data_IF_528611135561
#
_entry.id   IF_528611135561
#
_cell.length_a   1.000
_cell.length_b   1.000
_cell.length_c   1.000
_cell.angle_alpha   90.00
_cell.angle_beta   90.00
_cell.angle_gamma   90.00
#
_symmetry.space_group_name_H-M   'P 1'
#
loop_
_entity.id
_entity.type
_entity.pdbx_description
1 polymer ?
#
# COMPACT_ATOMS: atom_id res chain seq x y z
N UNK A 1 29.72 -4.87 -0.78
CA UNK A 1 28.13 -4.33 -1.71
C UNK A 1 28.08 -5.74 -2.08
N UNK A 2 26.96 -5.93 -1.84
CA UNK A 2 26.93 -7.79 -2.94
C UNK A 2 26.53 -7.27 -4.12
N UNK A 3 26.92 -8.10 -4.72
CA UNK A 3 26.52 -8.19 -6.43
C UNK A 3 25.55 -8.75 -6.84
N UNK A 4 24.79 -9.58 -6.08
CA UNK A 4 23.30 -10.33 -5.83
C UNK A 4 22.66 -9.10 -6.24
N UNK A 5 22.62 -7.95 -5.59
CA UNK A 5 22.11 -6.68 -6.20
C UNK A 5 21.60 -6.88 -8.14
N UNK A 6 22.14 -7.56 -8.32
CA UNK A 6 21.87 -7.53 -10.15
C UNK A 6 21.32 -6.80 -10.76
N UNK A 7 21.55 -5.64 -11.06
CA UNK A 7 20.52 -4.63 -11.80
C UNK A 7 19.94 -3.81 -10.91
N UNK A 8 19.47 -3.83 -10.25
CA UNK A 8 18.45 -3.58 -9.31
C UNK A 8 19.06 -2.23 -8.08
N UNK A 9 18.80 -1.29 -8.11
CA UNK A 9 19.24 -0.05 -7.56
C UNK A 9 19.38 -0.03 -5.77
N UNK A 10 20.00 0.49 -5.07
CA UNK A 10 19.75 0.19 -3.79
C UNK A 10 18.99 1.39 -3.28
N UNK A 11 19.26 2.11 -3.68
CA UNK A 11 17.83 3.46 -3.20
C UNK A 11 16.70 3.29 -4.48
N UNK A 12 15.49 3.15 -3.73
CA UNK A 12 14.16 3.20 -4.30
C UNK A 12 13.60 4.09 -3.75
N UNK A 13 11.79 4.43 -4.55
CA UNK A 13 10.67 5.53 -3.85
C UNK A 13 9.61 4.39 -3.97
N UNK A 14 8.84 4.22 -3.50
CA UNK A 14 7.59 3.63 -3.11
C UNK A 14 6.80 4.22 -3.35
N UNK A 15 5.87 4.50 -4.27
CA UNK A 15 4.87 5.44 -4.47
C UNK A 15 3.42 4.56 -4.14
N UNK A 16 2.56 4.69 -2.98
CA UNK A 16 1.11 3.94 -3.01
C UNK A 16 -0.06 4.67 -2.92
N UNK A 17 -1.14 4.20 -3.13
CA UNK A 17 -2.56 4.75 -3.03
C UNK A 17 -3.32 3.74 -3.02
N UNK A 18 -4.54 3.86 -2.49
CA UNK A 18 -5.73 2.90 -2.10
C UNK A 18 -6.54 3.40 -1.54
N UNK A 19 -7.96 2.80 -2.40
CA UNK A 19 -9.34 3.78 -1.93
C UNK A 19 -10.64 2.61 -2.22
N UNK A 20 -11.76 2.53 -1.60
CA UNK A 20 -13.00 2.30 -1.75
C UNK A 20 -13.51 3.22 -2.45
N UNK A 21 -14.87 2.41 -3.46
CA UNK A 21 -16.11 3.33 -4.30
C UNK A 21 -17.00 2.84 -2.66
N UNK A 22 -17.25 3.81 -2.56
CA UNK A 22 -18.05 3.95 -0.86
C UNK A 22 -17.34 2.96 0.41
N UNK A 23 -17.23 4.26 1.18
CA UNK A 23 -16.19 3.47 2.53
C UNK A 23 -17.05 2.66 3.63
N UNK A 24 -17.31 1.33 3.66
CA UNK A 24 -16.44 0.20 2.47
C UNK A 24 -17.50 0.14 1.26
N UNK A 25 -16.58 -0.38 0.21
CA UNK A 25 -17.34 -0.82 -1.09
C UNK A 25 -16.21 -1.48 -2.07
N UNK A 26 -16.15 -1.56 -2.90
CA UNK A 26 -15.41 -1.95 -4.69
C UNK A 26 -13.96 -0.88 -3.70
N UNK A 27 -12.54 -2.27 -3.28
CA UNK A 27 -11.96 -1.53 -3.10
C UNK A 27 -10.12 -2.09 -3.62
N UNK A 28 -9.67 -1.13 -4.02
CA UNK A 28 -8.40 -1.24 -4.57
C UNK A 28 -6.94 -0.64 -4.33
N UNK A 29 -5.97 -0.93 -4.72
CA UNK A 29 -4.81 -0.32 -4.72
C UNK A 29 -3.94 -0.13 -5.81
N UNK A 30 -2.69 1.45 -5.65
CA UNK A 30 -1.80 1.19 -7.30
C UNK A 30 -0.33 1.17 -6.12
N UNK A 31 0.44 0.81 -6.87
CA UNK A 31 1.98 0.94 -6.09
C UNK A 31 3.03 1.20 -7.11
N UNK A 32 4.02 2.15 -6.71
CA UNK A 32 4.90 1.91 -8.37
C UNK A 32 6.36 2.07 -7.76
N UNK A 33 6.92 1.19 -7.79
CA UNK A 33 8.14 1.28 -7.60
C UNK A 33 9.68 2.21 -8.04
N UNK A 34 10.25 3.39 -8.30
CA UNK A 34 11.08 3.81 -8.95
C UNK A 34 12.33 4.04 -8.35
N UNK A 35 13.23 4.71 -9.44
CA UNK A 35 14.36 5.30 -8.99
C UNK A 35 14.25 6.38 -8.45
N UNK A 36 14.98 7.01 -7.37
CA UNK A 36 15.46 8.48 -6.77
C UNK A 36 15.20 9.25 -8.14
N UNK A 37 15.57 9.43 -8.97
CA UNK A 37 15.45 10.30 -10.41
C UNK A 37 13.95 10.14 -11.17
N UNK A 38 13.39 8.98 -11.07
CA UNK A 38 11.74 8.65 -11.31
C UNK A 38 11.39 7.87 -12.38
N UNK A 39 12.88 6.99 -12.63
CA UNK A 39 12.65 5.72 -13.33
C UNK A 39 11.61 5.03 -12.81
N UNK A 40 10.64 4.68 -13.77
CA UNK A 40 9.58 3.58 -12.88
C UNK A 40 10.52 2.00 -13.16
N UNK A 41 10.38 1.09 -12.43
CA UNK A 41 11.11 -0.12 -12.05
C UNK A 41 9.83 -1.36 -12.01
N UNK A 42 8.68 -0.88 -11.14
CA UNK A 42 7.70 -2.00 -11.00
C UNK A 42 6.36 -1.04 -10.74
N UNK A 43 5.31 -1.68 -11.17
CA UNK A 43 3.99 -1.17 -11.00
C UNK A 43 3.51 -2.86 -10.74
N UNK A 44 2.13 -2.21 -9.54
CA UNK A 44 1.24 -3.38 -9.32
C UNK A 44 0.06 -2.33 -8.96
N UNK A 45 -1.34 -3.17 -9.54
CA UNK A 45 -2.48 -2.34 -9.36
C UNK A 45 -3.46 -3.49 -9.51
N UNK A 46 -3.91 -3.33 -8.15
CA UNK A 46 -4.98 -4.76 -7.49
C UNK A 46 -6.28 -4.37 -7.19
N UNK A 47 -7.33 -4.96 -7.62
CA UNK A 47 -9.01 -4.89 -6.58
C UNK A 47 -8.76 -6.14 -5.93
N UNK A 48 -9.25 -5.41 -4.79
CA UNK A 48 -9.27 -6.65 -3.73
C UNK A 48 -10.93 -7.21 -2.73
N UNK A 49 -11.42 -6.61 -3.59
CA UNK A 49 -12.92 -6.72 -3.01
C UNK A 49 -13.56 -6.00 -2.11
N UNK A 50 -14.54 -5.95 -1.41
CA UNK A 50 -15.08 -5.21 -0.83
C UNK A 50 -14.19 -5.09 0.58
N UNK A 51 -13.83 -3.71 1.06
CA UNK A 51 -13.00 -3.33 1.99
C UNK A 51 -13.27 -1.86 1.82
N UNK A 52 -12.56 -1.12 3.00
CA UNK A 52 -12.50 0.33 3.40
C UNK A 52 -10.91 0.81 2.54
N UNK A 53 -11.56 1.90 2.76
CA UNK A 53 -10.01 2.74 2.29
C UNK A 53 -8.94 2.64 3.27
N UNK A 54 -8.56 2.80 4.37
CA UNK A 54 -7.59 2.23 5.07
C UNK A 54 -6.64 0.69 4.55
N UNK A 55 -8.02 0.02 4.42
CA UNK A 55 -6.93 -1.74 4.41
C UNK A 55 -6.48 -1.52 2.71
N UNK A 56 -7.11 -0.73 1.68
CA UNK A 56 -6.50 -0.76 0.59
C UNK A 56 -5.40 0.10 0.65
N UNK A 57 -4.90 1.27 1.53
CA UNK A 57 -3.87 2.25 1.80
C UNK A 57 -2.62 1.31 2.31
N UNK A 58 -3.00 0.50 2.83
CA UNK A 58 -2.27 -0.60 4.07
C UNK A 58 -1.30 -1.87 2.39
N UNK A 59 -2.57 -1.98 1.77
CA UNK A 59 -2.27 -3.30 0.72
C UNK A 59 -1.39 -2.54 -0.14
N UNK A 60 -1.51 -1.42 -0.33
CA UNK A 60 -0.78 -0.37 -1.59
C UNK A 60 0.30 -0.27 -0.86
N UNK A 61 0.93 0.11 -0.02
CA UNK A 61 2.26 -0.02 0.74
C UNK A 61 2.76 -1.09 1.19
N UNK A 62 2.33 -2.47 1.30
CA UNK A 62 2.56 -3.76 1.26
C UNK A 62 3.27 -4.19 -0.15
N UNK A 63 2.09 -4.17 -1.26
CA UNK A 63 2.53 -4.26 -2.28
C UNK A 63 4.08 -3.81 -2.23
N UNK A 64 4.08 -2.42 -2.51
CA UNK A 64 5.21 -1.79 -2.69
C UNK A 64 6.44 -1.74 -2.22
N UNK A 65 6.25 -2.17 -1.07
CA UNK A 65 7.41 -2.67 0.04
C UNK A 65 8.11 -4.06 -0.52
N UNK A 66 7.06 -5.13 -1.56
CA UNK A 66 7.38 -5.96 -1.65
C UNK A 66 8.08 -6.48 -3.01
N UNK A 67 7.63 -5.38 -3.93
CA UNK A 67 8.09 -5.14 -5.15
C UNK A 67 9.88 -4.59 -4.99
N UNK A 68 9.71 -3.55 -3.61
CA UNK A 68 10.90 -3.03 -4.05
C UNK A 68 12.16 -4.07 -3.28
N UNK A 69 11.21 -5.12 -2.33
CA UNK A 69 12.35 -6.08 -1.72
C UNK A 69 12.84 -7.25 -2.93
N UNK A 70 11.99 -7.24 -3.86
CA UNK A 70 12.03 -8.48 -5.05
C UNK A 70 13.44 -7.68 -6.34
N UNK A 71 13.59 -6.13 -5.98
CA UNK A 71 14.13 -5.53 -6.77
C UNK A 71 15.68 -5.81 -6.03
N UNK A 72 15.83 -5.84 -5.01
CA UNK A 72 17.09 -5.78 -4.17
C UNK A 72 17.36 -4.40 -3.60
N UNK A 73 16.28 -3.60 -3.47
CA UNK A 73 16.69 -2.33 -3.09
C UNK A 73 16.83 -2.67 -1.47
N UNK A 74 17.86 -1.84 -0.58
CA UNK A 74 18.14 -1.75 0.16
C UNK A 74 17.62 -0.44 1.07
N UNK A 75 17.67 0.70 0.85
CA UNK A 75 16.96 1.93 0.98
C UNK A 75 15.40 2.35 0.21
N UNK A 76 14.51 2.64 1.36
CA UNK A 76 13.76 3.03 0.77
C UNK A 76 12.65 4.03 1.22
N UNK A 77 12.13 4.42 0.23
CA UNK A 77 11.15 6.13 0.56
C UNK A 77 10.05 6.12 0.27
N UNK A 78 9.29 5.81 1.22
CA UNK A 78 7.58 5.63 0.95
C UNK A 78 7.03 6.54 1.03
N UNK A 79 6.17 7.04 -0.18
CA UNK A 79 5.81 8.12 -0.06
C UNK A 79 3.99 7.55 -0.60
N UNK A 80 2.74 8.42 0.64
CA UNK A 80 1.97 7.73 0.55
C UNK A 80 0.85 9.15 0.80
N UNK A 81 0.13 9.39 0.44
CA UNK A 81 -1.11 10.48 0.83
C UNK A 81 -2.27 9.74 1.63
N UNK A 82 -1.57 8.67 2.42
CA UNK A 82 -2.54 8.71 3.45
C UNK A 82 -1.99 8.89 5.02
N UNK A 83 -2.00 10.18 5.80
CA UNK A 83 -1.89 10.38 6.54
C UNK A 83 -1.68 9.43 7.55
N UNK A 84 -2.92 8.99 8.02
CA UNK A 84 -2.71 7.23 8.95
C UNK A 84 -1.96 6.36 8.46
N UNK A 85 -1.49 5.95 7.50
CA UNK A 85 -0.54 4.56 7.50
C UNK A 85 0.86 5.57 7.64
N UNK A 86 1.32 6.56 7.23
CA UNK A 86 2.31 7.53 7.44
C UNK A 86 2.45 7.45 8.61
N UNK A 87 1.64 7.49 9.59
CA UNK A 87 1.70 8.35 11.12
C UNK A 87 1.86 6.81 11.83
N UNK A 88 0.99 5.63 11.58
CA UNK A 88 0.91 4.59 11.91
C UNK A 88 2.48 4.07 11.62
N UNK A 89 2.77 3.93 10.61
CA UNK A 89 4.33 3.02 10.44
C UNK A 89 5.21 3.76 10.85
N UNK A 90 5.03 5.22 11.49
CA UNK A 90 6.05 6.27 11.74
C UNK A 90 6.46 6.01 13.60
N UNK A 91 4.94 5.25 14.07
CA UNK A 91 5.09 5.09 15.57
C UNK A 91 4.65 6.47 15.92
N UNK A 92 4.38 7.74 15.20
CA UNK A 92 3.23 8.85 15.77
C UNK A 92 1.92 8.18 16.51
N UNK A 93 1.17 7.63 15.58
CA UNK A 93 -0.35 6.86 15.82
C UNK A 93 -0.42 5.72 15.95
N UNK A 94 -0.91 5.73 17.34
CA UNK A 94 -1.66 3.84 17.63
C UNK A 94 -2.25 3.22 16.48
N UNK A 95 -2.09 2.12 16.03
CA UNK A 95 -3.62 1.67 15.35
C UNK A 95 -4.35 0.83 16.11
N UNK A 96 -5.37 1.33 16.43
CA UNK A 96 -6.48 1.13 17.40
C UNK A 96 -7.26 -0.07 16.56
N UNK A 97 -7.40 0.38 14.81
CA UNK A 97 -8.11 -0.37 14.67
C UNK A 97 -8.07 -2.15 14.34
N UNK A 98 -8.72 -3.23 14.37
CA UNK A 98 -8.27 -4.54 14.60
C UNK A 98 -8.00 -4.97 13.10
N UNK A 99 -8.89 -4.76 12.41
CA UNK A 99 -8.91 -5.07 10.69
C UNK A 99 -7.35 -4.55 10.42
N UNK A 100 -6.91 -3.30 10.76
CA UNK A 100 -5.69 -2.49 10.07
C UNK A 100 -4.35 -3.31 10.97
N UNK A 101 -4.58 -3.68 12.05
CA UNK A 101 -3.34 -4.13 12.88
C UNK A 101 -2.39 -5.43 12.50
N UNK A 102 -2.81 -6.58 11.74
CA UNK A 102 -2.35 -7.42 11.22
C UNK A 102 -1.70 -6.63 9.44
N UNK A 103 -2.04 -5.79 8.98
CA UNK A 103 -1.31 -5.38 7.87
C UNK A 103 -0.40 -4.32 8.28
N UNK A 104 -0.83 -3.41 9.65
CA UNK A 104 0.49 -2.46 9.67
C UNK A 104 1.48 -3.58 10.78
N UNK A 105 1.34 -4.36 11.24
CA UNK A 105 2.64 -5.44 11.36
C UNK A 105 3.22 -5.59 10.32
N UNK A 106 2.54 -6.48 9.06
CA UNK A 106 3.07 -6.92 8.12
C UNK A 106 3.99 -5.86 7.31
N UNK A 107 3.20 -4.54 6.90
CA UNK A 107 3.91 -3.46 6.17
C UNK A 107 5.48 -3.23 7.47
N UNK A 108 5.93 -3.11 8.48
CA UNK A 108 6.42 -2.68 9.99
C UNK A 108 7.67 -4.11 9.84
N UNK A 109 7.10 -4.99 9.21
CA UNK A 109 7.59 -6.95 9.36
C UNK A 109 8.88 -6.55 7.76
N UNK A 110 7.71 -5.88 6.76
CA UNK A 110 8.55 -6.12 5.89
C UNK A 110 9.72 -4.87 5.39
N UNK A 111 8.96 -3.76 6.79
CA UNK A 111 10.07 -2.38 6.21
C UNK A 111 11.64 -2.82 7.09
N UNK A 112 11.65 -4.09 8.24
CA UNK A 112 12.62 -4.57 8.41
C UNK A 112 13.47 -5.46 7.80
N UNK A 113 13.22 -5.69 6.61
CA UNK A 113 13.92 -6.39 5.41
C UNK A 113 14.97 -5.00 4.90
N UNK A 114 15.01 -3.89 5.04
CA UNK A 114 15.54 -3.22 4.05
C UNK A 114 16.69 -2.80 5.20
N UNK A 115 17.85 -1.69 5.09
CA UNK A 115 18.58 -1.26 5.78
C UNK A 115 17.96 -0.21 6.25
N UNK A 116 16.96 0.50 5.75
CA UNK A 116 16.45 2.03 6.00
C UNK A 116 15.12 1.93 5.78
N UNK A 117 13.84 2.36 5.92
CA UNK A 117 12.64 2.82 5.47
C UNK A 117 12.32 4.13 5.98
N UNK A 118 12.27 5.21 5.20
CA UNK A 118 11.43 6.54 5.55
C UNK A 118 10.52 6.76 5.20
N UNK A 119 9.41 7.06 5.83
CA UNK A 119 7.96 7.62 5.53
C UNK A 119 7.53 8.78 5.49
N UNK A 120 6.85 9.04 4.22
CA UNK A 120 6.69 10.52 3.88
C UNK A 120 5.42 10.31 3.27
N UNK A 121 5.04 11.69 3.92
CA UNK A 121 3.30 12.26 3.34
C UNK A 121 3.44 13.00 2.27
N UNK A 122 2.87 12.70 1.55
CA UNK A 122 3.10 13.56 -0.06
C UNK A 122 1.21 14.08 -0.16
N UNK A 123 0.63 15.57 -1.08
CA UNK A 123 -0.62 15.20 -1.07
C UNK A 123 -1.18 14.97 -1.85
N UNK A 124 -2.41 14.49 -2.34
CA UNK A 124 -2.45 13.90 -3.45
C UNK A 124 -2.17 14.12 -4.87
N UNK A 125 -2.24 15.13 -5.74
CA UNK A 125 -1.68 16.29 -6.56
C UNK A 125 0.15 15.38 -6.97
N UNK A 126 0.62 14.62 -6.06
CA UNK A 126 1.92 14.51 -6.34
C UNK A 126 2.09 12.65 -6.06
N UNK A 127 0.62 12.38 -6.40
CA UNK A 127 0.46 10.72 -6.32
C UNK A 127 -0.17 10.46 -7.25
N UNK A 128 -0.04 11.13 -8.51
CA UNK A 128 -1.02 10.79 -9.57
C UNK A 128 -1.01 9.52 -10.18
N UNK A 129 0.75 9.01 -9.87
CA UNK A 129 0.55 7.74 -10.91
C UNK A 129 0.07 6.15 -10.02
N UNK A 130 0.49 6.51 -8.92
CA UNK A 130 -0.57 5.33 -7.64
C UNK A 130 -2.01 5.95 -7.77
N UNK A 131 -2.59 6.89 -7.63
CA UNK A 131 -3.45 7.36 -7.80
C UNK A 131 -4.39 7.02 -9.33
N UNK A 132 -3.84 6.82 -10.05
CA UNK A 132 -4.54 6.57 -11.67
C UNK A 132 -4.46 5.03 -11.62
N UNK A 133 -3.51 4.31 -11.26
CA UNK A 133 -3.42 2.61 -10.79
C UNK A 133 -4.54 2.22 -9.91
N UNK A 134 -4.90 2.79 -8.84
CA UNK A 134 -5.82 2.65 -7.57
C UNK A 134 -7.21 2.69 -8.35
N UNK A 135 -6.89 3.95 -9.24
CA UNK A 135 -8.73 3.81 -10.08
C UNK A 135 -9.10 3.03 -10.34
N UNK A 136 -8.08 2.66 -11.54
CA UNK A 136 -8.19 1.49 -12.90
C UNK A 136 -8.96 0.48 -12.17
N UNK A 137 -7.80 -0.23 -10.60
CA UNK A 137 -8.47 -1.45 -9.80
C UNK A 137 -9.79 -1.30 -9.32
N UNK A 138 -10.26 0.10 -8.58
CA UNK A 138 -11.33 0.12 -8.38
C UNK A 138 -12.46 0.28 -9.49
N UNK A 139 -12.16 0.46 -10.13
CA UNK A 139 -13.22 0.33 -11.79
C UNK A 139 -13.20 -1.12 -12.39
N UNK A 140 -12.27 -1.93 -12.20
CA UNK A 140 -12.30 -3.03 -12.88
C UNK A 140 -13.29 -3.71 -11.92
N UNK A 141 -13.65 -3.57 -10.82
CA UNK A 141 -15.00 -4.52 -9.92
C UNK A 141 -15.85 -3.94 -9.71
N UNK A 142 -16.72 -3.43 -10.59
CA UNK A 142 -18.27 -2.78 -10.88
C UNK A 142 -18.99 -4.42 -10.21
N UNK A 143 -18.39 -5.95 -10.33
CA UNK A 143 -19.29 -7.09 -10.12
C UNK A 143 -19.21 -7.16 -8.57
N UNK A 144 -17.94 -6.62 -7.75
CA UNK A 144 -18.10 -6.50 -6.53
C UNK A 144 -19.52 -6.04 -5.38
N UNK A 145 -19.75 -6.99 -4.51
CA UNK A 145 -21.01 -6.64 -3.91
C UNK A 145 -20.85 -6.74 -2.61
N UNK A 146 -21.24 -6.29 -2.02
CA UNK A 146 -21.68 -5.82 -0.22
C UNK A 146 -21.41 -7.89 0.28
N UNK A 147 -20.81 -8.16 1.29
CA UNK A 147 -21.30 -9.22 1.52
C UNK A 147 -22.31 -9.77 2.15
N UNK A 148 -22.60 -10.85 2.02
CA UNK A 148 -24.09 -11.21 2.93
C UNK A 148 -23.84 -11.34 4.32
N UNK A 149 -24.97 -10.66 4.66
CA UNK A 149 -24.53 -11.04 6.87
C UNK A 149 -24.67 -12.13 7.07
N UNK A 150 -25.11 -13.84 6.57
CA UNK A 150 -25.00 -14.40 6.68
C UNK A 150 -23.97 -15.73 6.74
N UNK A 151 -23.31 -14.83 5.60
CA UNK A 151 -21.86 -15.68 5.17
C UNK A 151 -20.53 -14.78 6.53
N UNK A 152 -21.21 -13.58 7.20
CA UNK A 152 -19.79 -12.82 7.75
C UNK A 152 -20.33 -13.90 9.51
N UNK A 153 -19.41 -13.55 10.15
CA UNK A 153 -19.09 -13.58 11.31
C UNK A 153 -19.84 -12.23 11.94
N UNK A 154 -20.97 -12.74 12.72
CA UNK A 154 -22.03 -11.41 13.01
C UNK A 154 -21.53 -10.23 14.29
N UNK A 155 -20.64 -11.08 14.48
CA UNK A 155 -19.45 -9.89 15.45
C UNK A 155 -18.53 -9.32 15.54
N UNK A 156 -18.58 -9.39 14.19
CA UNK A 156 -17.27 -8.60 13.23
C UNK A 156 -17.66 -7.59 12.80
N UNK A 157 -17.28 -6.63 12.85
CA UNK A 157 -17.61 -5.11 11.89
C UNK A 157 -17.72 -5.03 10.52
N UNK A 158 -18.42 -4.41 9.42
CA UNK A 158 -17.97 -4.66 8.09
C UNK A 158 -17.02 -3.90 7.71
N UNK A 159 -16.55 -2.93 8.53
CA UNK A 159 -15.26 -2.18 8.11
C UNK A 159 -13.75 -2.86 8.48
#
# INVERSE_FOLDING_TARGET
MSPARSGGPADVVVWSDGGARGNPGPAGYGAVVATPDGQVLAEEAEGIGWATNNVAEYRGVIAGLRRARALGARRVRVRADSLLVVNQQKGVWKVKNAALRPLSEEAARLARDFERVTWEHVPRERNRHADALANRAMDNQDRVRRPRQDTLNPQLPLT
#
